data_IF_316346128554
#
_entry.id   IF_316346128554
#
_cell.length_a   1.000
_cell.length_b   1.000
_cell.length_c   1.000
_cell.angle_alpha   90.00
_cell.angle_beta   90.00
_cell.angle_gamma   90.00
#
_symmetry.space_group_name_H-M   'P 1'
#
loop_
_entity.id
_entity.type
_entity.pdbx_description
1 polymer ?
#
# COMPACT_ATOMS: atom_id res chain seq x y z
N UNK A 1 -16.01 -2.91 -39.39
CA UNK A 1 -15.84 -1.97 -38.05
C UNK A 1 -17.49 -2.73 -37.92
N UNK A 2 -18.05 -3.25 -36.13
CA UNK A 2 -19.14 -3.58 -36.20
C UNK A 2 -20.06 -2.51 -35.54
N UNK A 3 -20.75 -1.73 -36.31
CA UNK A 3 -22.02 -1.17 -35.96
C UNK A 3 -23.17 -1.35 -34.95
N UNK A 4 -22.87 -1.20 -33.83
CA UNK A 4 -23.63 -1.60 -32.93
C UNK A 4 -25.02 -0.39 -32.87
N UNK A 5 -26.28 -1.72 -33.45
CA UNK A 5 -27.94 -1.05 -33.46
C UNK A 5 -28.06 0.14 -32.13
N UNK A 6 -28.51 1.11 -32.08
CA UNK A 6 -28.86 1.79 -31.37
C UNK A 6 -30.78 1.77 -31.49
N UNK A 7 -30.99 1.58 -30.22
CA UNK A 7 -32.66 1.65 -30.36
C UNK A 7 -33.04 2.46 -29.22
N UNK A 8 -34.66 3.05 -29.07
CA UNK A 8 -35.27 3.78 -28.26
C UNK A 8 -35.45 3.34 -26.89
N UNK A 9 -34.91 3.56 -25.89
CA UNK A 9 -34.60 3.64 -24.73
C UNK A 9 -36.05 3.87 -23.69
N UNK A 10 -37.06 2.67 -23.45
CA UNK A 10 -38.55 3.39 -22.82
C UNK A 10 -38.51 4.23 -21.58
N UNK A 11 -37.18 4.16 -20.98
CA UNK A 11 -37.14 5.27 -19.85
C UNK A 11 -36.53 6.82 -19.93
N UNK A 12 -35.93 6.82 -20.88
CA UNK A 12 -35.55 8.24 -21.12
C UNK A 12 -35.81 8.77 -22.83
N UNK A 13 -36.57 8.27 -23.50
CA UNK A 13 -37.08 8.06 -24.66
C UNK A 13 -35.71 8.46 -25.96
N UNK A 14 -34.74 8.17 -25.62
CA UNK A 14 -33.66 8.99 -26.72
C UNK A 14 -32.90 7.38 -27.00
N UNK A 15 -32.63 7.46 -28.14
CA UNK A 15 -31.53 6.49 -29.09
C UNK A 15 -30.62 6.40 -28.45
N UNK A 16 -30.25 4.95 -28.40
CA UNK A 16 -28.68 4.51 -27.24
C UNK A 16 -28.82 2.81 -27.52
N UNK A 17 -27.54 2.67 -27.28
CA UNK A 17 -27.07 1.14 -26.76
C UNK A 17 -28.32 0.42 -25.55
N UNK A 18 -29.02 -0.30 -26.21
CA UNK A 18 -29.53 -1.06 -25.35
C UNK A 18 -28.50 -2.01 -24.41
N UNK A 19 -28.98 -1.35 -22.94
CA UNK A 19 -27.56 -2.85 -21.63
C UNK A 19 -28.86 -3.70 -21.54
N UNK A 20 -30.06 -3.54 -21.32
CA UNK A 20 -30.70 -4.86 -20.68
C UNK A 20 -32.44 -4.25 -20.92
N UNK A 21 -32.94 -5.84 -21.39
CA UNK A 21 -34.68 -6.08 -21.07
C UNK A 21 -34.82 -6.53 -19.94
N UNK A 22 -35.23 -5.28 -19.15
CA UNK A 22 -36.20 -5.84 -18.13
C UNK A 22 -37.70 -5.33 -17.84
N UNK A 23 -38.19 -6.35 -17.55
CA UNK A 23 -39.86 -6.55 -17.60
C UNK A 23 -40.26 -6.41 -18.79
N UNK A 24 -39.73 -6.22 -20.16
CA UNK A 24 -39.88 -5.96 -21.03
C UNK A 24 -39.79 -4.94 -22.12
N UNK A 25 -39.17 -4.02 -21.01
CA UNK A 25 -38.71 -2.73 -21.29
C UNK A 25 -37.18 -2.55 -21.86
N UNK A 26 -37.05 -1.90 -22.77
CA UNK A 26 -35.58 -1.58 -23.16
C UNK A 26 -35.14 -0.52 -22.77
N UNK A 27 -33.95 -0.54 -21.35
CA UNK A 27 -33.17 -0.05 -20.77
C UNK A 27 -31.54 0.45 -21.36
N UNK A 28 -31.55 1.51 -21.61
CA UNK A 28 -30.31 1.75 -21.64
C UNK A 28 -28.98 1.81 -20.04
N UNK A 29 -27.98 1.61 -20.41
CA UNK A 29 -26.76 1.80 -19.26
C UNK A 29 -27.36 2.89 -18.28
N UNK A 30 -27.17 4.64 -18.62
CA UNK A 30 -27.39 5.12 -17.86
C UNK A 30 -28.58 5.35 -16.84
N UNK A 31 -29.77 4.61 -17.58
CA UNK A 31 -31.22 4.67 -16.84
C UNK A 31 -31.12 3.86 -15.71
N UNK A 32 -30.56 2.21 -16.03
CA UNK A 32 -30.50 1.21 -15.71
C UNK A 32 -29.26 1.54 -14.42
N UNK A 33 -28.36 2.17 -14.42
CA UNK A 33 -27.62 2.41 -13.35
C UNK A 33 -28.43 3.68 -11.93
N UNK A 34 -28.84 4.42 -13.21
CA UNK A 34 -30.08 5.52 -12.18
C UNK A 34 -31.03 4.74 -11.14
N UNK A 35 -31.36 3.77 -11.47
CA UNK A 35 -32.95 3.23 -11.33
C UNK A 35 -32.38 2.18 -9.86
N UNK A 36 -31.04 1.84 -10.13
CA UNK A 36 -30.48 0.28 -9.56
C UNK A 36 -28.89 0.89 -8.77
N UNK A 37 -28.95 2.14 -8.57
CA UNK A 37 -28.29 2.50 -7.63
C UNK A 37 -28.26 2.62 -6.24
N UNK A 38 -28.79 1.35 -6.10
CA UNK A 38 -29.37 1.58 -4.56
C UNK A 38 -27.42 1.67 -3.69
N UNK A 39 -27.53 1.83 -2.62
CA UNK A 39 -25.73 2.30 -2.38
C UNK A 39 -25.83 1.23 -1.77
N UNK A 40 -24.84 0.61 -2.41
CA UNK A 40 -24.03 -0.98 -2.25
C UNK A 40 -23.92 -1.12 -0.28
N UNK A 41 -24.39 -1.60 -0.14
CA UNK A 41 -24.15 -1.69 1.82
C UNK A 41 -22.77 -1.62 2.25
N UNK A 42 -22.02 -0.84 2.24
CA UNK A 42 -20.74 -0.54 3.12
C UNK A 42 -20.70 -1.41 3.29
N UNK A 43 -19.18 -2.28 2.79
CA UNK A 43 -18.45 -3.66 4.08
C UNK A 43 -18.40 -3.55 5.00
N UNK A 44 -18.67 -4.15 5.79
CA UNK A 44 -18.34 -4.02 6.82
C UNK A 44 -17.02 -4.32 7.30
N UNK A 45 -16.18 -3.59 7.38
CA UNK A 45 -14.80 -3.69 7.85
C UNK A 45 -14.31 -4.95 8.55
N UNK A 46 -14.26 -6.12 7.93
CA UNK A 46 -13.77 -7.13 8.42
C UNK A 46 -12.74 -6.83 9.71
N UNK A 47 -13.50 -8.07 11.01
CA UNK A 47 -12.28 -7.59 12.03
C UNK A 47 -11.06 -7.67 11.94
N UNK A 48 -10.28 -7.08 12.19
CA UNK A 48 -8.51 -7.14 12.38
C UNK A 48 -8.57 -8.79 12.79
N UNK A 49 -7.74 -9.79 12.39
CA UNK A 49 -7.30 -11.09 13.41
C UNK A 49 -6.66 -10.48 13.86
N UNK A 50 -6.55 -10.98 15.55
CA UNK A 50 -5.74 -10.72 16.76
C UNK A 50 -4.06 -10.93 15.97
N UNK A 51 -2.99 -10.84 16.75
CA UNK A 51 -2.22 -10.92 15.98
C UNK A 51 -1.26 -12.47 16.86
N UNK A 52 -0.84 -13.44 16.37
CA UNK A 52 -0.53 -14.53 16.95
C UNK A 52 0.53 -14.31 18.10
N UNK A 53 0.82 -15.32 18.94
CA UNK A 53 1.80 -15.26 20.03
C UNK A 53 3.11 -14.98 19.39
N UNK A 54 3.71 -15.78 18.70
CA UNK A 54 5.01 -15.82 17.59
C UNK A 54 5.41 -14.05 17.20
N UNK A 55 4.34 -13.40 17.01
CA UNK A 55 4.16 -12.07 16.08
C UNK A 55 4.60 -11.06 17.26
N UNK A 56 3.38 -11.26 18.43
CA UNK A 56 3.38 -10.72 19.46
C UNK A 56 4.78 -10.63 20.90
N UNK A 57 5.31 -11.89 20.32
CA UNK A 57 6.66 -12.18 21.02
C UNK A 57 7.91 -11.30 20.11
N UNK A 58 8.05 -11.66 19.01
CA UNK A 58 8.67 -10.47 18.05
C UNK A 58 8.80 -9.30 17.90
N UNK A 59 7.43 -8.41 18.06
CA UNK A 59 7.21 -7.24 18.00
C UNK A 59 7.78 -7.18 19.59
N UNK A 60 8.20 -7.31 20.68
CA UNK A 60 8.37 -7.18 22.09
C UNK A 60 9.99 -6.88 21.66
N UNK A 61 10.34 -7.84 21.57
CA UNK A 61 11.67 -8.24 21.13
C UNK A 61 12.28 -6.55 19.98
N UNK A 62 11.95 -6.67 18.80
CA UNK A 62 11.77 -5.49 18.13
C UNK A 62 12.19 -4.23 18.79
N UNK A 63 10.75 -3.77 19.94
CA UNK A 63 10.94 -2.61 20.76
C UNK A 63 11.95 -2.49 21.84
N UNK A 64 12.74 -3.67 21.95
CA UNK A 64 14.05 -3.66 23.10
C UNK A 64 15.43 -3.41 22.39
N UNK A 65 15.19 -4.51 21.21
CA UNK A 65 16.51 -3.96 20.47
C UNK A 65 16.80 -2.34 19.58
N UNK A 66 15.14 -1.95 19.07
CA UNK A 66 14.99 -0.80 18.65
C UNK A 66 15.54 0.35 19.79
N UNK A 67 15.03 0.35 20.81
CA UNK A 67 15.64 1.07 21.86
C UNK A 67 16.64 1.26 22.45
N UNK A 68 17.67 0.20 21.71
CA UNK A 68 18.89 -0.21 22.73
C UNK A 68 20.10 0.46 21.20
N UNK A 69 19.77 0.24 20.11
CA UNK A 69 19.92 0.63 18.87
C UNK A 69 20.09 2.28 18.81
N UNK A 70 19.50 2.80 18.82
CA UNK A 70 19.28 4.50 19.19
C UNK A 70 19.97 4.90 20.45
N UNK A 71 20.35 4.46 21.61
CA UNK A 71 21.06 4.35 22.15
C UNK A 71 22.18 4.89 21.95
N UNK A 72 22.41 4.08 21.27
CA UNK A 72 23.84 4.44 20.46
C UNK A 72 24.28 5.99 20.15
N UNK A 73 25.22 6.68 20.12
CA UNK A 73 25.50 7.65 19.28
C UNK A 73 25.07 7.96 17.54
N UNK A 74 26.12 6.76 17.63
CA UNK A 74 26.33 6.59 15.83
C UNK A 74 25.04 6.18 15.00
N UNK A 75 24.17 6.00 15.87
CA UNK A 75 22.69 5.39 15.12
C UNK A 75 21.35 6.62 15.25
N UNK A 76 22.41 8.11 15.42
CA UNK A 76 21.18 9.00 15.85
C UNK A 76 21.21 10.17 14.68
N UNK A 77 22.02 9.58 13.85
CA UNK A 77 22.08 10.57 12.55
C UNK A 77 21.55 9.86 11.33
N UNK A 78 20.79 10.04 10.33
CA UNK A 78 20.54 9.53 9.14
C UNK A 78 21.71 8.77 8.71
N UNK A 79 21.77 7.87 7.97
CA UNK A 79 22.73 7.32 6.74
C UNK A 79 22.63 7.35 5.72
N UNK A 80 21.19 7.38 5.13
CA UNK A 80 20.87 7.19 3.58
C UNK A 80 21.17 8.49 2.86
N UNK A 81 20.96 9.48 3.73
CA UNK A 81 21.28 11.00 3.20
C UNK A 81 20.85 11.53 1.51
N UNK A 82 19.45 10.91 1.61
CA UNK A 82 18.71 11.08 0.29
C UNK A 82 18.61 12.76 0.39
N UNK A 83 17.81 12.99 -0.70
CA UNK A 83 17.61 14.61 -1.13
C UNK A 83 15.94 14.82 -0.06
N UNK A 84 15.81 15.88 0.62
CA UNK A 84 15.05 16.33 1.58
C UNK A 84 15.61 15.49 3.00
N UNK A 85 16.65 14.75 3.09
CA UNK A 85 17.28 14.98 4.55
C UNK A 85 17.39 15.66 5.52
N UNK A 86 16.59 14.79 6.57
CA UNK A 86 16.50 15.92 7.74
C UNK A 86 17.81 15.21 9.14
N UNK A 87 18.85 14.66 8.53
CA UNK A 87 19.88 14.44 9.41
C UNK A 87 20.09 13.59 10.58
N UNK A 88 18.69 13.52 11.32
CA UNK A 88 18.56 13.01 12.52
C UNK A 88 18.12 11.81 12.17
N UNK A 89 18.15 10.75 12.70
CA UNK A 89 17.26 9.03 12.26
C UNK A 89 16.28 8.84 13.06
N UNK A 90 15.37 8.36 13.10
CA UNK A 90 13.72 8.77 13.85
C UNK A 90 13.19 7.03 13.07
N UNK A 91 13.58 6.07 12.35
CA UNK A 91 13.21 5.14 11.61
C UNK A 91 14.65 4.27 11.71
N UNK A 92 13.85 2.83 11.44
CA UNK A 92 14.91 2.01 11.25
C UNK A 92 14.69 1.59 9.77
N UNK A 93 15.70 1.42 8.57
CA UNK A 93 15.05 0.62 7.95
C UNK A 93 16.12 -0.66 7.55
N UNK A 94 15.37 -1.56 7.25
CA UNK A 94 15.64 -2.96 7.04
C UNK A 94 16.53 -3.26 5.57
N UNK A 95 17.92 -3.74 5.45
CA UNK A 95 18.38 -3.67 4.44
C UNK A 95 17.71 -5.32 3.60
N UNK A 96 17.32 -6.16 4.06
CA UNK A 96 16.49 -7.47 3.54
C UNK A 96 15.24 -6.45 3.47
N UNK A 97 14.34 -7.59 2.26
CA UNK A 97 13.20 -7.32 1.93
C UNK A 97 12.40 -8.45 1.70
N UNK A 98 11.04 -8.48 1.09
CA UNK A 98 10.50 -9.21 0.72
C UNK A 98 10.38 -10.75 1.79
N UNK A 99 10.29 -12.00 1.55
CA UNK A 99 10.52 -13.12 2.41
C UNK A 99 11.57 -13.29 3.14
N UNK A 100 13.12 -12.80 2.66
CA UNK A 100 14.30 -12.80 3.69
C UNK A 100 14.04 -11.71 4.34
N UNK A 101 13.28 -10.80 4.49
CA UNK A 101 12.94 -9.89 5.89
C UNK A 101 12.61 -10.37 7.02
N UNK A 102 11.84 -11.88 7.40
CA UNK A 102 11.49 -12.28 8.37
C UNK A 102 12.77 -13.03 9.17
N UNK A 103 13.32 -13.36 8.28
CA UNK A 103 14.88 -13.90 8.92
C UNK A 103 15.66 -12.94 9.71
N UNK A 104 16.05 -12.16 8.63
CA UNK A 104 16.55 -10.47 9.59
C UNK A 104 16.40 -9.59 10.31
N UNK A 105 14.91 -10.04 10.56
CA UNK A 105 13.89 -8.59 10.75
C UNK A 105 14.48 -8.18 12.33
N UNK A 106 15.12 -8.81 13.03
CA UNK A 106 15.58 -9.00 14.76
C UNK A 106 17.24 -8.52 14.86
N UNK A 107 17.86 -8.52 13.03
CA UNK A 107 19.78 -8.53 12.90
C UNK A 107 19.74 -7.33 13.17
N UNK A 108 19.90 -6.46 14.24
CA UNK A 108 19.99 -5.34 14.37
C UNK A 108 21.98 -5.14 13.59
N UNK A 109 22.51 -6.31 12.96
CA UNK A 109 23.90 -5.45 12.21
C UNK A 109 23.58 -5.30 10.54
N UNK A 110 22.02 -5.63 10.24
CA UNK A 110 21.41 -5.22 9.05
C UNK A 110 20.04 -4.21 9.01
N UNK A 111 20.60 -3.18 10.48
CA UNK A 111 19.77 -1.96 10.26
C UNK A 111 20.42 -1.17 9.71
N UNK A 112 19.63 0.05 9.47
CA UNK A 112 20.29 1.01 8.70
C UNK A 112 18.98 2.19 9.52
N UNK A 113 20.36 3.32 10.38
CA UNK A 113 19.28 4.14 10.95
C UNK A 113 18.70 5.63 9.60
N UNK A 114 17.79 5.60 9.24
CA UNK A 114 17.44 6.56 8.34
C UNK A 114 16.68 7.52 9.73
N UNK A 115 16.33 8.72 8.64
CA UNK A 115 15.20 9.79 8.66
C UNK A 115 14.11 9.32 8.23
N UNK A 116 12.86 9.93 8.46
CA UNK A 116 11.14 9.40 8.20
C UNK A 116 11.44 9.83 6.62
N UNK A 117 11.70 10.65 5.76
CA UNK A 117 11.80 11.41 4.49
C UNK A 117 12.24 10.42 3.44
N UNK A 118 13.80 10.05 3.97
CA UNK A 118 14.42 8.85 3.61
C UNK A 118 14.15 7.51 3.95
N UNK A 119 13.33 7.45 4.82
CA UNK A 119 12.68 6.13 4.71
C UNK A 119 11.83 5.80 3.56
N UNK A 120 10.63 6.70 3.90
CA UNK A 120 9.60 7.08 2.87
C UNK A 120 10.29 6.71 1.14
N UNK A 121 11.53 7.58 0.89
CA UNK A 121 11.61 7.93 -0.66
C UNK A 121 12.46 6.62 -0.71
N UNK A 122 13.10 6.15 0.02
CA UNK A 122 13.99 4.29 0.18
C UNK A 122 12.64 3.36 -0.91
N UNK A 123 11.58 3.36 -0.45
CA UNK A 123 10.85 2.92 -0.78
C UNK A 123 9.85 3.04 -1.64
N UNK A 124 9.44 4.28 -1.93
CA UNK A 124 8.68 4.82 -2.93
C UNK A 124 9.09 5.04 -4.22
N UNK A 125 10.04 5.65 -3.98
CA UNK A 125 11.35 6.93 -5.34
C UNK A 125 12.72 5.97 -5.71
N UNK A 126 12.90 4.87 -5.48
CA UNK A 126 14.01 4.34 -5.12
C UNK A 126 13.60 3.12 -6.29
N UNK A 127 14.82 2.81 -7.67
CA UNK A 127 14.26 1.23 -8.11
C UNK A 127 14.93 0.10 -7.33
N UNK A 128 15.36 -1.06 -7.16
CA UNK A 128 15.58 -1.82 -6.19
C UNK A 128 17.28 -2.19 -6.91
N UNK A 129 17.95 -1.34 -8.30
CA UNK A 129 19.19 -1.41 -8.30
C UNK A 129 19.84 0.31 -7.33
N UNK A 130 19.03 0.88 -7.81
CA UNK A 130 19.29 2.48 -6.93
C UNK A 130 19.28 1.87 -5.59
N UNK A 131 18.71 0.99 -4.87
CA UNK A 131 18.50 1.12 -3.66
C UNK A 131 20.01 0.15 -3.28
N UNK A 132 20.13 -0.88 -4.44
CA UNK A 132 21.54 -1.37 -4.32
C UNK A 132 22.92 -0.81 -4.04
N UNK A 133 22.99 0.31 -5.41
CA UNK A 133 24.13 1.37 -5.27
C UNK A 133 24.17 2.42 -3.92
N UNK A 134 22.76 2.55 -3.60
CA UNK A 134 22.97 3.46 -1.83
C UNK A 134 23.22 2.92 -1.26
N UNK A 135 23.53 0.99 -0.88
CA UNK A 135 23.33 0.45 -0.31
C UNK A 135 22.12 0.11 1.28
N UNK A 136 21.36 0.63 0.50
CA UNK A 136 19.51 0.60 1.04
C UNK A 136 18.79 -0.76 0.95
N UNK A 137 19.58 -1.42 0.34
CA UNK A 137 19.33 -2.99 -0.03
C UNK A 137 20.45 -3.91 -0.14
N UNK A 138 19.98 -5.24 0.10
CA UNK A 138 20.67 -6.14 -0.53
C UNK A 138 20.00 -7.76 -0.77
#
# INVERSE_FOLDING_TARGET
MIQVKKKICDSCETEQIIWKNHQGQKICRFCWLRDNSAPLPKKLPKPIKPKSDKKSIQDQLYSVLRNKFFQNDNNKSCKARLQGCTLVASDIHHLYSGSSRSEHYLNVKEWLPVCRNCHKKSHDDLTKDEAIALNLKK
#
